data_IF_765321298729
#
_entry.id   IF_765321298729
#
_cell.length_a   1.000
_cell.length_b   1.000
_cell.length_c   1.000
_cell.angle_alpha   90.00
_cell.angle_beta   90.00
_cell.angle_gamma   90.00
#
_symmetry.space_group_name_H-M   'P 1'
#
loop_
_entity.id
_entity.type
_entity.pdbx_description
1 polymer ?
#
# COMPACT_ATOMS: atom_id res chain seq x y z
N UNK A 1 -4.24 -25.93 -5.85
CA UNK A 1 -4.89 -24.79 -4.91
C UNK A 1 -4.02 -24.17 -5.36
N UNK A 2 -3.81 -22.83 -5.84
CA UNK A 2 -3.39 -21.69 -5.56
C UNK A 2 -2.57 -21.43 -4.21
N UNK A 3 -1.50 -21.25 -3.85
CA UNK A 3 -0.57 -20.85 -2.53
C UNK A 3 -1.39 -19.94 -2.38
N UNK A 4 -1.65 -19.85 -1.24
CA UNK A 4 -2.00 -18.67 -0.37
C UNK A 4 -0.67 -17.37 -0.19
N UNK A 5 -1.44 -16.32 -1.41
CA UNK A 5 -0.63 -15.39 -1.20
C UNK A 5 -0.97 -14.60 -0.27
N UNK A 6 0.60 -14.16 0.62
CA UNK A 6 1.24 -13.50 2.02
C UNK A 6 -0.23 -12.21 1.95
N UNK A 7 -0.70 -11.91 1.26
CA UNK A 7 -1.32 -10.59 0.76
C UNK A 7 -2.32 -11.21 -0.14
N UNK A 8 -3.54 -11.52 0.77
CA UNK A 8 -4.88 -11.09 -0.79
C UNK A 8 -4.87 -10.19 -1.62
N UNK A 9 -5.48 -9.88 -2.50
CA UNK A 9 -5.78 -9.12 -3.49
C UNK A 9 -6.42 -8.04 -3.12
N UNK A 10 -7.63 -8.13 -2.10
CA UNK A 10 -8.50 -7.27 -1.68
C UNK A 10 -7.76 -6.26 -0.65
N UNK A 11 -6.64 -6.88 -0.13
CA UNK A 11 -5.82 -5.89 0.86
C UNK A 11 -4.71 -5.08 -0.48
N UNK A 12 -4.36 -5.62 -0.99
CA UNK A 12 -3.58 -4.86 -2.42
C UNK A 12 -4.07 -4.19 -2.96
N UNK A 13 -5.33 -4.36 -3.14
CA UNK A 13 -6.50 -2.87 -3.91
C UNK A 13 -6.56 -2.03 -3.23
N UNK A 14 -7.18 -2.15 -1.57
CA UNK A 14 -7.26 -1.59 -0.92
C UNK A 14 -6.10 -0.19 -0.55
N UNK A 15 -4.45 -1.15 -0.69
CA UNK A 15 -3.62 -0.61 0.01
C UNK A 15 -3.28 0.69 -1.18
N UNK A 16 -2.88 0.23 -2.61
CA UNK A 16 -3.28 0.45 -3.43
C UNK A 16 -4.37 2.10 -3.49
N UNK A 17 -5.18 1.91 -3.21
CA UNK A 17 -5.99 3.20 -3.25
C UNK A 17 -5.49 4.22 -2.50
N UNK A 18 -5.84 3.27 -1.39
CA UNK A 18 -5.25 4.62 0.09
C UNK A 18 -4.11 5.41 -0.01
N UNK A 19 -3.00 4.93 -0.75
CA UNK A 19 -1.81 5.30 -0.93
C UNK A 19 -1.85 6.15 -2.32
N UNK A 20 -2.79 5.95 -3.66
CA UNK A 20 -2.71 7.08 -4.36
C UNK A 20 -3.64 8.14 -4.25
N UNK A 21 -4.94 7.40 -3.35
CA UNK A 21 -5.07 8.53 -2.46
C UNK A 21 -4.75 9.99 -1.80
N UNK A 22 -3.91 9.20 -0.49
CA UNK A 22 -3.07 10.11 0.07
C UNK A 22 -1.62 10.52 -0.74
N UNK A 23 -1.45 10.25 -1.65
CA UNK A 23 -0.50 10.72 -2.91
C UNK A 23 -0.88 11.89 -3.41
N UNK A 24 -1.79 12.31 -3.49
CA UNK A 24 -2.66 13.40 -3.95
C UNK A 24 -3.08 14.64 -3.14
N UNK A 25 -3.00 14.16 -1.88
CA UNK A 25 -2.62 15.14 -0.92
C UNK A 25 -0.92 15.49 -0.67
N UNK A 26 -1.03 16.88 -1.68
CA UNK A 26 0.30 17.38 -1.39
C UNK A 26 1.38 17.46 -0.08
N UNK A 27 0.31 17.27 1.26
CA UNK A 27 0.65 17.66 2.13
C UNK A 27 1.16 16.09 2.85
N UNK A 28 0.58 15.28 2.19
CA UNK A 28 1.65 14.04 2.70
C UNK A 28 2.23 12.97 1.53
N UNK A 29 3.01 13.83 0.59
CA UNK A 29 3.42 12.99 -0.62
C UNK A 29 4.74 12.36 0.27
N UNK A 30 5.36 12.51 1.04
CA UNK A 30 6.32 12.07 1.64
C UNK A 30 6.13 11.45 2.77
N UNK A 31 6.69 10.12 2.47
CA UNK A 31 6.17 8.76 3.62
C UNK A 31 4.67 8.19 3.71
N UNK A 32 3.95 8.84 2.62
CA UNK A 32 2.52 8.45 2.55
C UNK A 32 2.88 6.78 2.39
N UNK A 33 3.51 6.57 1.37
CA UNK A 33 4.09 4.98 1.64
C UNK A 33 4.25 3.92 3.11
N UNK A 34 4.51 4.89 3.35
CA UNK A 34 5.29 3.88 4.49
C UNK A 34 4.13 4.16 5.83
N UNK A 35 3.14 5.31 6.08
CA UNK A 35 2.25 4.94 6.69
C UNK A 35 1.52 4.50 6.48
N UNK A 36 0.56 3.87 5.41
CA UNK A 36 -0.32 3.27 4.85
C UNK A 36 0.19 1.71 5.06
N UNK A 37 1.35 1.70 4.68
CA UNK A 37 2.28 0.22 4.51
C UNK A 37 2.10 0.07 6.50
N UNK A 38 2.57 1.11 7.40
CA UNK A 38 1.96 0.40 8.59
C UNK A 38 1.30 0.40 9.34
N UNK A 39 -0.04 1.24 8.86
CA UNK A 39 -1.47 1.02 9.25
C UNK A 39 -2.29 0.10 8.88
N UNK A 40 -1.50 -0.82 7.63
CA UNK A 40 -2.11 -1.67 6.87
C UNK A 40 -0.91 -3.41 7.30
N UNK A 41 -0.07 -3.08 8.15
CA UNK A 41 0.86 -4.16 8.71
C UNK A 41 1.48 -4.64 7.43
N UNK A 42 1.69 -4.03 6.08
CA UNK A 42 2.13 -4.35 5.03
C UNK A 42 3.51 -3.60 4.85
N UNK A 43 4.44 -4.44 3.90
CA UNK A 43 6.13 -3.85 4.03
C UNK A 43 5.87 -2.79 3.23
N UNK A 44 6.51 -1.54 3.65
CA UNK A 44 6.61 -0.60 3.09
C UNK A 44 7.13 -0.86 1.40
N UNK A 45 8.49 -1.68 1.29
CA UNK A 45 8.56 -1.77 -0.02
C UNK A 45 8.10 -2.57 -1.12
N UNK A 46 7.13 -3.66 -0.42
CA UNK A 46 5.72 -4.31 -0.93
C UNK A 46 5.10 -3.56 -1.34
N UNK A 47 4.24 -2.32 -0.67
CA UNK A 47 3.73 -1.02 -1.26
C UNK A 47 3.70 -0.06 -2.08
N UNK A 48 5.57 -0.30 -2.19
CA UNK A 48 6.28 0.76 -3.25
C UNK A 48 5.77 -0.06 -4.33
N UNK A 49 6.10 -1.47 -4.20
CA UNK A 49 6.21 -2.33 -5.85
C UNK A 49 4.81 -2.03 -6.33
N UNK A 50 4.13 -2.02 -5.30
CA UNK A 50 2.46 -1.97 -5.95
C UNK A 50 2.15 -0.64 -6.41
N UNK A 51 2.88 0.45 -6.16
CA UNK A 51 2.19 1.75 -6.92
C UNK A 51 2.80 2.27 -7.61
N UNK A 52 4.11 1.59 -7.89
CA UNK A 52 4.96 1.63 -9.26
C UNK A 52 4.40 1.47 -10.29
#
# INVERSE_FOLDING_TARGET
MPAPRKYPPELRERAIRMAVEARREAATRDGVIARTADQLGVNRETLRNWVT
#
